data_IF_890418732564
#
_entry.id   IF_890418732564
#
_cell.length_a   1.000
_cell.length_b   1.000
_cell.length_c   1.000
_cell.angle_alpha   90.00
_cell.angle_beta   90.00
_cell.angle_gamma   90.00
#
_symmetry.space_group_name_H-M   'P 1'
#
loop_
_entity.id
_entity.type
_entity.pdbx_description
1 polymer ?
#
# COMPACT_ATOMS: atom_id res chain seq x y z
N UNK A 1 -7.48 -11.27 -16.74
CA UNK A 1 -6.90 -11.56 -16.17
C UNK A 1 -7.16 -10.01 -15.98
N UNK A 2 -7.42 -9.18 -14.74
CA UNK A 2 -6.96 -7.79 -14.14
C UNK A 2 -6.04 -7.49 -13.07
N UNK A 3 -5.20 -7.16 -12.99
CA UNK A 3 -4.25 -6.98 -11.81
C UNK A 3 -4.77 -5.34 -10.68
N UNK A 4 -4.66 -5.89 -9.54
CA UNK A 4 -5.24 -5.03 -8.79
C UNK A 4 -3.85 -3.60 -8.68
N UNK A 5 -2.61 -3.82 -9.19
CA UNK A 5 -1.35 -2.80 -8.97
C UNK A 5 -2.03 -2.00 -10.36
N UNK A 6 -2.07 -2.42 -11.26
CA UNK A 6 -2.59 -1.68 -12.72
C UNK A 6 -3.84 -0.67 -12.47
N UNK A 7 -4.82 -1.15 -11.82
CA UNK A 7 -5.98 -0.11 -11.76
C UNK A 7 -5.79 0.60 -10.37
N UNK A 8 -5.01 1.27 -10.53
CA UNK A 8 -4.82 3.15 -9.65
C UNK A 8 -5.20 4.23 -10.24
N UNK A 9 -5.20 5.24 -9.34
CA UNK A 9 -5.53 6.71 -9.72
C UNK A 9 -4.04 7.08 -10.35
N UNK A 10 -4.60 8.08 -11.94
CA UNK A 10 -3.21 8.24 -12.57
C UNK A 10 -2.46 6.93 -13.94
N UNK A 11 -3.12 5.85 -13.83
CA UNK A 11 -2.37 4.80 -14.48
C UNK A 11 -2.94 5.06 -15.95
N UNK A 12 -2.32 4.54 -16.82
CA UNK A 12 -2.51 4.38 -17.91
C UNK A 12 -2.89 3.00 -18.82
N UNK A 13 -3.67 2.27 -18.58
CA UNK A 13 -3.54 1.00 -19.36
C UNK A 13 -4.77 -0.05 -19.89
N UNK A 14 -4.65 -1.14 -20.13
CA UNK A 14 -5.46 -2.09 -20.42
C UNK A 14 -6.31 -2.51 -19.20
N UNK A 15 -5.84 -2.76 -18.37
CA UNK A 15 -6.71 -3.21 -17.10
C UNK A 15 -7.56 -2.05 -16.57
N UNK A 16 -6.85 -0.91 -16.51
CA UNK A 16 -7.82 0.57 -16.16
C UNK A 16 -9.28 0.49 -17.46
N UNK A 17 -8.74 0.05 -18.57
CA UNK A 17 -9.50 0.08 -19.65
C UNK A 17 -10.90 -0.78 -19.21
N UNK A 18 -10.43 -2.34 -18.93
CA UNK A 18 -11.57 -3.64 -18.59
C UNK A 18 -12.08 -3.11 -17.77
N UNK A 19 -11.06 -2.28 -16.25
CA UNK A 19 -12.21 -1.86 -15.24
C UNK A 19 -13.11 -1.00 -15.57
N UNK A 20 -13.01 0.88 -16.11
CA UNK A 20 -13.98 1.15 -17.02
C UNK A 20 -14.90 0.39 -17.87
N UNK A 21 -15.02 -0.09 -18.88
CA UNK A 21 -15.41 -1.10 -19.80
C UNK A 21 -17.27 -1.84 -18.63
N UNK A 22 -16.39 -2.96 -17.41
CA UNK A 22 -17.27 -3.26 -16.38
C UNK A 22 -18.33 -2.04 -15.69
N UNK A 23 -17.52 -1.28 -15.47
CA UNK A 23 -18.34 -0.19 -14.80
C UNK A 23 -19.30 0.52 -15.56
N UNK A 24 -18.78 0.94 -17.08
CA UNK A 24 -20.10 1.49 -17.32
C UNK A 24 -21.13 0.01 -18.11
N UNK A 25 -20.41 -1.16 -17.78
CA UNK A 25 -21.75 -2.77 -17.90
C UNK A 25 -22.65 -2.67 -16.80
N UNK A 26 -22.15 -2.64 -15.21
CA UNK A 26 -22.86 -2.20 -14.78
C UNK A 26 -23.38 -0.77 -14.08
N UNK A 27 -23.80 0.36 -14.98
CA UNK A 27 -24.59 0.75 -15.27
C UNK A 27 -23.73 2.03 -14.57
N UNK A 28 -22.34 2.86 -14.09
CA UNK A 28 -21.84 3.53 -13.61
C UNK A 28 -21.16 4.51 -14.88
N UNK A 29 -21.50 5.77 -14.75
CA UNK A 29 -21.13 7.00 -15.70
C UNK A 29 -19.75 7.03 -15.46
N UNK A 30 -19.10 6.61 -16.97
CA UNK A 30 -17.74 7.44 -16.88
C UNK A 30 -18.19 8.14 -18.48
N UNK A 31 -18.31 9.35 -18.56
CA UNK A 31 -18.85 10.48 -19.80
C UNK A 31 -17.72 10.06 -21.12
N UNK A 32 -16.12 9.90 -21.03
CA UNK A 32 -15.02 9.88 -21.43
C UNK A 32 -14.91 8.31 -22.02
N UNK A 33 -15.73 7.42 -21.63
CA UNK A 33 -15.76 6.19 -21.95
C UNK A 33 -14.48 5.35 -21.27
N UNK A 34 -14.10 4.20 -21.98
CA UNK A 34 -13.38 3.25 -21.19
C UNK A 34 -11.49 3.90 -21.84
N UNK A 35 -11.43 4.75 -21.83
CA UNK A 35 -9.96 5.56 -21.73
C UNK A 35 -8.87 4.83 -21.41
N UNK A 36 -8.81 3.82 -20.84
CA UNK A 36 -8.06 3.11 -20.19
C UNK A 36 -7.22 3.96 -19.03
N UNK A 37 -7.52 5.30 -18.86
CA UNK A 37 -6.94 6.44 -17.63
C UNK A 37 -7.94 6.27 -16.52
N UNK A 38 -7.25 6.03 -15.77
CA UNK A 38 -8.02 6.23 -14.35
C UNK A 38 -7.66 7.27 -14.04
N UNK A 39 -8.95 8.65 -13.88
CA UNK A 39 -8.82 10.06 -14.04
C UNK A 39 -10.37 9.94 -12.78
N UNK A 40 -10.39 11.65 -12.56
CA UNK A 40 -11.74 11.71 -11.45
C UNK A 40 -12.81 10.88 -12.26
N UNK A 41 -13.38 10.72 -13.55
CA UNK A 41 -14.30 10.07 -13.70
C UNK A 41 -14.58 8.88 -13.16
N UNK A 42 -13.29 7.71 -13.62
CA UNK A 42 -12.88 6.58 -13.08
C UNK A 42 -13.26 6.66 -11.71
N UNK A 43 -12.69 7.24 -11.03
CA UNK A 43 -12.26 7.56 -9.49
C UNK A 43 -14.37 7.50 -8.94
N UNK A 44 -14.95 8.75 -9.35
CA UNK A 44 -16.58 8.85 -9.60
C UNK A 44 -17.28 7.14 -9.30
N UNK A 45 -17.62 7.02 -10.66
CA UNK A 45 -17.89 5.85 -10.88
C UNK A 45 -17.53 4.99 -9.88
N UNK A 46 -16.30 4.26 -10.14
CA UNK A 46 -15.96 3.44 -8.62
C UNK A 46 -16.36 3.56 -7.71
N UNK A 47 -16.54 5.37 -7.43
CA UNK A 47 -17.00 5.37 -5.85
C UNK A 47 -18.70 4.91 -6.30
N UNK A 48 -19.29 5.33 -6.72
CA UNK A 48 -20.66 4.93 -7.21
C UNK A 48 -20.55 3.53 -6.82
N UNK A 49 -20.03 2.77 -8.02
CA UNK A 49 -19.99 0.86 -7.49
C UNK A 49 -19.59 0.49 -5.85
N UNK A 50 -18.94 1.00 -5.26
CA UNK A 50 -18.73 0.76 -4.11
C UNK A 50 -19.46 1.16 -3.28
N UNK A 51 -20.65 1.73 -3.08
CA UNK A 51 -22.23 2.47 -2.97
C UNK A 51 -23.05 0.94 -3.21
N UNK A 52 -22.95 0.85 -3.96
CA UNK A 52 -24.04 -0.59 -4.51
C UNK A 52 -23.43 -1.86 -4.17
N UNK A 53 -22.29 -2.05 -3.50
CA UNK A 53 -21.75 -3.03 -2.31
C UNK A 53 -21.74 -3.00 -1.09
N UNK A 54 -22.89 -1.58 -0.40
CA UNK A 54 -23.09 -1.34 0.86
C UNK A 54 -21.86 -0.54 1.27
N UNK A 55 -20.80 0.23 0.45
CA UNK A 55 -19.83 0.83 1.30
C UNK A 55 -20.23 2.40 1.07
N UNK A 56 -20.28 3.18 2.55
CA UNK A 56 -20.66 4.46 2.66
C UNK A 56 -19.65 4.98 3.48
N UNK A 57 -19.82 6.30 3.17
CA UNK A 57 -18.75 7.48 3.68
C UNK A 57 -17.31 7.14 3.05
N UNK A 58 -16.20 7.19 3.70
CA UNK A 58 -14.45 7.26 3.32
C UNK A 58 -14.77 6.00 2.88
N UNK A 59 -15.68 4.90 3.13
CA UNK A 59 -15.39 3.44 2.30
C UNK A 59 -16.05 3.14 0.50
N UNK A 60 -16.45 4.24 0.59
CA UNK A 60 -16.96 4.55 -1.00
C UNK A 60 -16.74 5.56 -1.92
N UNK A 61 -15.17 5.84 -1.84
CA UNK A 61 -14.28 7.19 -2.08
C UNK A 61 -13.53 7.08 -3.76
N UNK A 62 -13.82 5.66 -4.36
CA UNK A 62 -13.37 5.39 -5.71
C UNK A 62 -12.15 4.70 -6.01
N UNK A 63 -11.43 4.54 -4.64
CA UNK A 63 -9.86 3.56 -5.17
C UNK A 63 -10.97 2.08 -4.97
N UNK A 64 -9.63 1.63 -5.94
CA UNK A 64 -9.98 0.12 -6.01
C UNK A 64 -9.47 -0.62 -4.75
N UNK A 65 -10.13 -1.47 -4.17
CA UNK A 65 -9.53 -2.21 -3.23
C UNK A 65 -9.88 -3.65 -3.82
N UNK A 66 -9.21 -4.90 -3.57
CA UNK A 66 -9.04 -5.96 -3.97
C UNK A 66 -10.64 -6.77 -3.90
N UNK A 67 -11.19 -7.30 -2.46
CA UNK A 67 -12.99 -6.89 -2.59
C UNK A 67 -13.83 -6.65 -3.53
N UNK A 68 -13.78 -4.89 -3.75
CA UNK A 68 -14.52 -4.37 -4.47
C UNK A 68 -14.03 -4.74 -5.95
N UNK A 69 -13.02 -4.55 -6.14
CA UNK A 69 -12.72 -5.38 -8.16
C UNK A 69 -13.06 -6.42 -8.23
N UNK A 70 -12.55 -7.37 -7.15
CA UNK A 70 -13.19 -9.05 -7.47
C UNK A 70 -14.74 -9.07 -7.44
N UNK A 71 -15.47 -8.28 -6.74
CA UNK A 71 -17.09 -8.54 -7.22
C UNK A 71 -17.41 -7.30 -8.53
N UNK A 72 -16.36 -6.72 -8.61
CA UNK A 72 -16.61 -6.26 -10.14
C UNK A 72 -16.41 -7.30 -11.40
N UNK A 73 -15.17 -7.42 -11.25
CA UNK A 73 -14.80 -8.77 -11.65
C UNK A 73 -16.06 -10.33 -11.95
N UNK A 74 -15.99 -10.74 -11.01
CA UNK A 74 -17.81 -11.19 -10.98
C UNK A 74 -18.63 -11.38 -11.72
N UNK A 75 -19.39 -10.03 -12.08
CA UNK A 75 -20.61 -9.64 -12.68
C UNK A 75 -19.81 -8.99 -13.98
N UNK A 76 -18.53 -8.65 -14.28
CA UNK A 76 -18.06 -8.65 -15.31
C UNK A 76 -17.61 -9.50 -16.34
N UNK A 77 -17.23 -10.75 -15.87
CA UNK A 77 -16.64 -11.86 -16.47
C UNK A 77 -14.92 -11.72 -16.37
N UNK A 78 -14.21 -11.01 -15.56
CA UNK A 78 -12.99 -11.25 -15.35
C UNK A 78 -12.52 -11.57 -14.00
N UNK A 79 -11.42 -12.17 -13.60
CA UNK A 79 -10.76 -12.58 -12.43
C UNK A 79 -10.18 -11.57 -12.28
N UNK A 80 -9.25 -11.12 -11.19
CA UNK A 80 -8.44 -10.26 -10.20
C UNK A 80 -7.45 -11.01 -10.06
N UNK A 81 -6.05 -10.50 -10.47
CA UNK A 81 -5.27 -11.00 -9.89
C UNK A 81 -4.90 -9.85 -8.23
N UNK A 82 -5.02 -10.28 -7.32
CA UNK A 82 -4.80 -8.94 -5.95
C UNK A 82 -3.38 -9.10 -5.29
N UNK A 83 -2.57 -10.09 -5.78
CA UNK A 83 -1.00 -10.49 -5.33
C UNK A 83 -0.64 -8.89 -6.15
N UNK A 84 1.06 -8.89 -5.34
CA UNK A 84 1.63 -7.80 -5.62
C UNK A 84 2.71 -8.56 -6.81
N UNK A 85 2.60 -8.60 -8.32
CA UNK A 85 3.40 -9.34 -8.68
C UNK A 85 5.14 -8.75 -8.03
N UNK A 86 5.66 -7.83 -7.31
CA UNK A 86 7.13 -8.15 -6.39
C UNK A 86 6.91 -9.31 -5.47
N UNK A 87 5.96 -9.75 -5.28
CA UNK A 87 5.47 -10.52 -3.88
C UNK A 87 7.04 -11.59 -3.59
N UNK A 88 7.12 -12.11 -2.64
CA UNK A 88 8.49 -13.08 -2.72
C UNK A 88 7.80 -13.95 -1.15
N UNK A 89 8.35 -15.28 -0.97
CA UNK A 89 8.45 -16.08 -0.12
C UNK A 89 8.47 -15.83 1.42
N UNK A 90 7.38 -16.11 2.23
CA UNK A 90 8.00 -15.37 4.09
C UNK A 90 9.70 -16.11 3.88
N UNK A 91 10.13 -17.24 3.54
CA UNK A 91 11.16 -17.62 3.85
C UNK A 91 12.26 -17.24 3.27
N UNK A 92 12.33 -16.66 2.15
CA UNK A 92 12.91 -15.31 1.44
C UNK A 92 13.36 -13.95 2.18
N UNK A 93 12.76 -13.39 3.94
CA UNK A 93 12.76 -12.34 3.93
C UNK A 93 14.23 -12.34 5.12
N UNK A 94 14.83 -11.75 4.67
CA UNK A 94 16.55 -11.51 5.43
C UNK A 94 15.70 -10.20 6.43
N UNK A 95 16.87 -10.58 7.71
CA UNK A 95 16.61 -10.09 8.76
C UNK A 95 17.51 -9.16 8.91
N UNK A 96 18.76 -9.36 8.26
CA UNK A 96 19.37 -8.32 8.60
C UNK A 96 19.89 -6.91 8.66
N UNK A 97 20.24 -6.46 9.56
CA UNK A 97 20.30 -4.71 10.21
C UNK A 97 20.91 -4.35 8.98
N UNK A 98 20.75 -2.61 9.41
CA UNK A 98 21.52 -1.27 8.34
C UNK A 98 22.76 -1.23 9.23
N UNK A 99 23.61 -0.64 8.47
CA UNK A 99 24.96 -0.35 9.32
C UNK A 99 25.02 1.65 8.82
N UNK A 100 25.26 2.42 9.37
CA UNK A 100 25.21 3.53 8.82
C UNK A 100 24.18 4.60 8.32
N UNK A 101 23.03 4.53 8.71
CA UNK A 101 21.96 4.83 8.33
C UNK A 101 21.40 5.89 9.21
N UNK A 102 21.20 7.12 9.19
CA UNK A 102 20.92 7.97 10.18
C UNK A 102 19.78 8.14 10.75
N UNK A 103 19.63 8.41 11.73
CA UNK A 103 18.38 8.33 12.39
C UNK A 103 17.52 9.77 12.50
N UNK A 104 16.62 10.10 11.02
CA UNK A 104 16.41 11.42 11.43
C UNK A 104 15.38 11.32 9.91
N UNK A 105 14.72 12.18 10.01
CA UNK A 105 13.90 12.74 9.37
C UNK A 105 13.87 13.34 7.79
N UNK A 106 14.97 13.90 7.57
CA UNK A 106 15.34 14.46 6.04
C UNK A 106 16.01 12.64 5.36
N UNK A 107 17.04 11.73 6.03
CA UNK A 107 17.67 10.41 5.33
C UNK A 107 15.92 9.32 5.35
N UNK A 108 14.96 9.37 5.92
CA UNK A 108 13.79 8.83 6.05
C UNK A 108 12.54 9.18 5.03
N UNK A 109 13.02 10.82 4.45
CA UNK A 109 12.51 11.35 2.91
C UNK A 109 13.12 11.33 2.13
N UNK A 110 14.17 10.78 1.97
CA UNK A 110 15.07 10.04 0.52
C UNK A 110 14.60 8.73 0.62
N UNK A 111 14.53 7.81 1.38
CA UNK A 111 14.18 6.74 1.34
C UNK A 111 12.30 6.60 0.87
N UNK A 112 11.95 7.33 1.28
CA UNK A 112 10.27 7.28 1.43
C UNK A 112 9.80 7.84 -0.32
N UNK A 113 11.03 8.69 -0.57
CA UNK A 113 10.80 9.13 -2.25
C UNK A 113 11.24 8.03 -3.11
N UNK A 114 12.20 7.49 -2.80
CA UNK A 114 12.93 6.32 -3.75
C UNK A 114 11.51 5.36 -3.60
N UNK A 115 11.11 4.91 -2.44
CA UNK A 115 9.80 3.94 -2.90
C UNK A 115 8.61 4.22 -3.13
N UNK A 116 8.62 5.31 -2.92
CA UNK A 116 7.30 5.88 -4.13
C UNK A 116 7.54 5.74 -5.78
N UNK A 117 9.16 6.27 -6.35
CA UNK A 117 9.51 6.14 -7.76
C UNK A 117 9.29 4.75 -7.91
N UNK A 118 9.77 3.61 -6.83
CA UNK A 118 9.62 2.28 -7.34
C UNK A 118 8.44 1.53 -7.41
N UNK A 119 7.58 1.85 -6.11
CA UNK A 119 5.84 1.57 -6.70
C UNK A 119 5.08 2.74 -7.18
N UNK A 120 5.06 3.71 -7.58
CA UNK A 120 4.73 4.03 -8.65
C UNK A 120 3.83 4.98 -8.12
N UNK A 121 3.90 5.01 -6.50
CA UNK A 121 2.95 6.62 -5.49
C UNK A 121 3.57 7.37 -5.99
N UNK A 122 3.00 8.29 -5.89
CA UNK A 122 2.91 9.78 -5.88
C UNK A 122 3.70 10.24 -4.67
N UNK A 123 4.87 11.02 -5.43
CA UNK A 123 5.55 11.57 -4.50
C UNK A 123 5.31 12.65 -3.22
N UNK A 124 4.25 13.15 -3.28
CA UNK A 124 3.10 13.55 -2.62
C UNK A 124 3.23 13.28 -1.40
N UNK A 125 2.90 11.63 -1.45
CA UNK A 125 2.63 10.89 -0.54
C UNK A 125 4.27 10.68 0.48
N UNK A 126 5.26 11.50 0.26
CA UNK A 126 6.24 11.70 1.12
C UNK A 126 6.11 13.29 1.61
N UNK A 127 5.30 14.14 0.90
CA UNK A 127 5.42 15.97 1.08
C UNK A 127 3.99 15.65 1.73
N UNK A 128 3.01 15.14 2.19
CA UNK A 128 1.78 15.30 2.43
C UNK A 128 0.44 14.84 1.33
N UNK A 129 -0.24 14.29 1.33
CA UNK A 129 -1.76 14.59 0.38
C UNK A 129 -3.29 15.24 1.15
N UNK A 130 -4.04 15.33 0.70
CA UNK A 130 -4.88 15.90 1.36
C UNK A 130 -5.10 15.61 2.96
N UNK A 131 -5.59 16.41 3.54
CA UNK A 131 -5.81 16.17 5.38
C UNK A 131 -3.95 15.95 5.56
N UNK A 132 -3.08 16.04 4.81
CA UNK A 132 -1.73 16.27 5.56
C UNK A 132 -1.31 14.82 5.67
N UNK A 133 -1.98 13.69 5.75
CA UNK A 133 -1.22 12.37 5.89
C UNK A 133 0.00 11.91 5.07
N UNK A 134 1.12 11.44 5.16
CA UNK A 134 2.02 11.18 4.39
C UNK A 134 2.88 10.17 5.15
N UNK A 135 4.19 9.17 4.27
CA UNK A 135 4.87 8.37 4.92
C UNK A 135 5.75 8.91 6.24
N UNK A 136 5.99 9.90 6.04
CA UNK A 136 7.06 10.62 7.30
C UNK A 136 6.20 10.74 8.67
N UNK A 137 5.29 11.00 8.61
CA UNK A 137 4.49 10.75 9.40
C UNK A 137 3.93 9.03 10.09
N UNK A 138 3.86 8.45 9.37
CA UNK A 138 3.96 7.59 9.59
C UNK A 138 5.12 6.60 9.91
N UNK A 139 6.40 7.02 9.45
CA UNK A 139 7.75 6.64 10.16
C UNK A 139 7.90 6.99 11.66
N UNK A 140 7.41 8.09 11.48
CA UNK A 140 7.73 8.79 13.04
C UNK A 140 6.88 7.95 14.37
N UNK A 141 6.06 7.74 14.05
CA UNK A 141 5.07 7.24 15.09
C UNK A 141 5.26 5.79 14.75
N UNK A 142 5.75 4.86 13.86
CA UNK A 142 5.96 3.50 13.44
C UNK A 142 7.24 2.98 14.67
N UNK A 143 8.15 4.17 13.98
CA UNK A 143 9.96 3.39 14.00
C UNK A 143 10.46 4.63 15.06
N UNK A 144 10.14 6.16 15.04
CA UNK A 144 10.49 7.29 15.92
C UNK A 144 12.31 7.21 14.75
N UNK A 145 11.67 6.96 13.34
CA UNK A 145 12.54 7.11 12.19
C UNK A 145 13.93 6.34 12.57
N UNK A 146 13.75 5.17 13.39
CA UNK A 146 14.68 4.06 13.57
C UNK A 146 14.61 3.50 12.32
N UNK A 147 15.67 3.12 11.15
CA UNK A 147 15.83 2.46 9.90
C UNK A 147 16.10 0.93 10.73
N UNK A 148 16.21 0.46 12.10
CA UNK A 148 16.44 -0.86 12.35
C UNK A 148 15.50 -0.80 13.51
N UNK A 149 14.62 -0.41 13.96
CA UNK A 149 13.55 -0.57 15.14
C UNK A 149 12.76 -2.35 14.80
N UNK A 150 12.33 -2.56 15.86
CA UNK A 150 11.56 -3.84 15.93
C UNK A 150 11.08 -4.10 17.31
N UNK A 151 9.63 -4.37 16.99
CA UNK A 151 8.65 -4.48 18.05
C UNK A 151 8.97 -6.04 18.57
N UNK A 152 9.28 -5.92 19.92
CA UNK A 152 9.24 -7.20 20.46
C UNK A 152 8.13 -7.18 21.80
N UNK A 153 7.45 -7.08 21.80
CA UNK A 153 6.63 -6.73 23.33
C UNK A 153 5.17 -7.23 22.92
N UNK A 154 4.67 -6.75 21.40
CA UNK A 154 3.35 -6.79 21.03
C UNK A 154 2.83 -8.23 20.45
N UNK A 155 1.61 -8.50 20.35
CA UNK A 155 0.79 -9.84 20.37
C UNK A 155 1.64 -10.39 19.36
N UNK A 156 2.29 -9.76 18.29
CA UNK A 156 2.89 -10.50 17.29
C UNK A 156 3.78 -10.93 17.74
N UNK A 157 4.75 -10.62 18.77
CA UNK A 157 5.77 -11.22 19.08
C UNK A 157 5.95 -12.87 19.22
N UNK A 158 5.78 -13.87 18.22
CA UNK A 158 5.46 -15.32 18.31
C UNK A 158 6.62 -15.80 16.68
N UNK A 159 6.29 -16.86 17.19
CA UNK A 159 7.52 -17.77 15.79
C UNK A 159 8.63 -17.79 16.12
N UNK A 160 9.58 -18.36 15.51
CA UNK A 160 11.10 -18.51 15.86
C UNK A 160 11.98 -17.25 15.46
N UNK A 161 12.76 -17.34 16.92
CA UNK A 161 13.95 -16.66 16.81
C UNK A 161 15.07 -16.74 15.51
N UNK A 162 15.05 -15.41 14.89
CA UNK A 162 15.70 -14.59 13.71
C UNK A 162 17.34 -13.74 14.02
N UNK A 163 17.85 -14.06 12.78
CA UNK A 163 18.91 -13.67 13.15
C UNK A 163 19.16 -12.41 13.61
N UNK A 164 18.27 -11.83 13.90
CA UNK A 164 18.39 -10.00 14.52
C UNK A 164 17.99 -10.53 16.07
N UNK A 165 17.83 -11.60 16.12
CA UNK A 165 17.21 -11.78 17.83
C UNK A 165 15.75 -11.35 18.12
N UNK A 166 15.00 -11.58 17.21
CA UNK A 166 14.04 -11.12 17.03
C UNK A 166 12.65 -12.38 17.11
N UNK A 167 11.44 -11.95 17.23
CA UNK A 167 10.76 -13.36 17.06
C UNK A 167 10.20 -13.33 15.57
N UNK A 168 9.94 -14.22 14.75
CA UNK A 168 9.52 -14.16 13.28
C UNK A 168 8.60 -13.38 13.17
N UNK A 169 7.45 -12.97 13.86
CA UNK A 169 6.19 -12.05 13.71
C UNK A 169 6.09 -10.53 13.82
N UNK A 170 7.43 -10.42 14.92
CA UNK A 170 8.01 -9.06 15.12
C UNK A 170 7.54 -7.75 14.19
N UNK A 171 7.38 -6.78 13.66
CA UNK A 171 7.60 -5.78 13.05
C UNK A 171 8.79 -5.26 12.73
N UNK A 172 8.96 -4.59 12.05
CA UNK A 172 10.34 -4.28 11.58
C UNK A 172 10.58 -3.31 10.92
N UNK A 173 11.59 -2.34 11.02
CA UNK A 173 12.22 -1.53 10.16
C UNK A 173 11.17 0.44 10.13
N UNK A 174 11.22 0.94 9.18
CA UNK A 174 10.75 2.34 9.09
C UNK A 174 9.52 2.15 9.49
N UNK A 175 8.55 1.49 8.55
CA UNK A 175 7.07 1.25 8.86
C UNK A 175 6.48 0.35 9.72
N UNK A 176 7.53 -0.05 10.24
CA UNK A 176 7.06 -1.79 11.16
C UNK A 176 6.10 -2.50 10.31
N UNK A 177 6.38 -2.92 9.17
CA UNK A 177 5.54 -4.20 8.61
C UNK A 177 6.53 -5.48 9.46
N UNK A 178 5.81 -6.44 9.46
CA UNK A 178 5.40 -7.96 9.95
C UNK A 178 5.91 -9.05 8.49
N UNK A 179 6.76 -9.55 8.93
CA UNK A 179 7.76 -10.78 7.90
C UNK A 179 6.29 -11.17 6.53
N UNK A 180 5.35 -11.59 6.83
CA UNK A 180 4.13 -11.76 5.96
C UNK A 180 3.54 -10.45 5.01
N UNK A 181 3.52 -9.40 5.96
CA UNK A 181 2.83 -8.23 4.94
C UNK A 181 4.18 -7.80 4.20
N UNK A 182 5.20 -7.87 4.89
CA UNK A 182 6.37 -7.57 3.79
C UNK A 182 6.73 -8.43 2.44
N UNK A 183 6.19 -9.88 3.11
CA UNK A 183 7.11 -10.71 1.83
C UNK A 183 5.42 -10.71 0.72
N UNK A 184 4.32 -10.12 0.91
CA UNK A 184 3.21 -10.20 -0.05
C UNK A 184 2.73 -9.32 -0.60
N UNK A 185 3.63 -8.00 -0.37
CA UNK A 185 3.93 -6.43 -0.89
C UNK A 185 4.96 -6.55 -1.03
N UNK A 186 5.94 -7.12 -1.37
CA UNK A 186 7.31 -6.68 -1.51
C UNK A 186 6.95 -5.98 -2.97
N UNK A 187 7.89 -5.34 -3.22
CA UNK A 187 8.20 -4.43 -4.50
C UNK A 187 9.43 -5.43 -5.32
N UNK A 188 9.01 -5.84 -6.53
CA UNK A 188 10.45 -6.20 -7.55
C UNK A 188 11.08 -5.09 -7.76
N UNK A 189 12.59 -5.63 -7.82
CA UNK A 189 13.61 -4.44 -7.94
C UNK A 189 14.40 -4.17 -6.64
N UNK A 190 13.54 -4.18 -5.50
CA UNK A 190 14.02 -3.94 -3.80
C UNK A 190 15.18 -5.21 -3.56
N UNK A 191 15.62 -5.11 -2.61
CA UNK A 191 16.03 -5.89 -1.76
C UNK A 191 15.00 -6.73 -0.77
N UNK A 192 15.39 -8.04 -0.43
CA UNK A 192 14.30 -8.90 0.49
C UNK A 192 14.95 -9.07 1.96
N UNK A 193 15.28 -8.28 2.39
CA UNK A 193 16.11 -7.62 3.62
C UNK A 193 14.72 -6.49 4.18
N UNK A 194 14.09 -6.64 5.10
CA UNK A 194 13.17 -6.11 5.86
C UNK A 194 13.22 -4.84 6.56
N UNK A 195 14.93 -4.76 6.94
CA UNK A 195 15.26 -3.61 7.49
C UNK A 195 16.17 -2.44 6.41
N UNK A 196 16.02 -3.42 5.23
CA UNK A 196 16.42 -1.87 3.93
C UNK A 196 15.01 -1.05 4.09
N UNK A 197 15.53 0.19 3.91
CA UNK A 197 14.51 1.35 4.10
C UNK A 197 13.60 1.91 3.03
N UNK A 198 14.37 1.45 1.60
CA UNK A 198 13.42 1.38 0.60
C UNK A 198 12.47 0.04 0.42
N UNK A 199 12.87 -1.60 0.68
CA UNK A 199 12.44 -2.45 0.69
C UNK A 199 11.37 -2.15 1.71
N UNK A 200 11.45 -1.72 2.89
CA UNK A 200 10.39 -1.79 3.89
C UNK A 200 9.34 -0.57 3.53
N UNK A 201 9.39 0.52 3.14
CA UNK A 201 8.79 1.36 2.72
C UNK A 201 7.70 1.07 1.73
N UNK A 202 8.50 -0.01 0.54
CA UNK A 202 7.72 0.26 -0.75
C UNK A 202 6.59 -1.09 -0.63
N UNK A 203 7.47 -2.19 0.49
CA UNK A 203 5.85 -2.82 0.80
C UNK A 203 5.59 -2.35 1.91
N UNK A 204 5.30 -1.55 2.45
CA UNK A 204 4.14 -0.51 3.53
C UNK A 204 3.07 0.54 2.11
N UNK A 205 3.84 0.86 1.06
CA UNK A 205 3.08 1.28 0.23
C UNK A 205 2.29 0.53 -0.76
N UNK A 206 2.56 -0.40 -1.18
CA UNK A 206 2.14 -1.52 -1.62
C UNK A 206 0.75 -2.39 -0.52
N UNK A 207 0.93 -2.25 0.64
CA UNK A 207 0.09 -2.85 1.36
C UNK A 207 -0.64 -1.74 1.83
N UNK A 208 -0.75 -0.76 1.70
CA UNK A 208 -1.67 0.69 1.64
C UNK A 208 -2.25 0.78 0.65
N UNK A 209 -2.09 0.67 -0.79
CA UNK A 209 -2.96 0.40 -2.13
C UNK A 209 -3.52 -0.87 -2.06
N UNK A 210 -3.10 -1.96 -1.74
CA UNK A 210 -4.21 -3.59 -1.87
C UNK A 210 -4.73 -2.70 -0.49
N UNK A 211 -4.88 -3.08 0.91
CA UNK A 211 -6.04 -2.72 2.29
C UNK A 211 -6.71 -1.59 1.82
N UNK A 212 -6.17 -0.32 1.67
CA UNK A 212 -6.84 1.17 1.69
C UNK A 212 -6.82 1.42 0.53
N UNK A 213 -5.98 1.55 -0.38
CA UNK A 213 -6.21 2.55 -2.04
C UNK A 213 -5.74 3.60 -2.09
N UNK A 214 -5.52 4.27 -1.05
CA UNK A 214 -4.74 5.69 -0.51
C UNK A 214 -3.86 5.63 1.01
N UNK A 215 -3.30 6.61 1.00
CA UNK A 215 -2.56 6.94 2.17
C UNK A 215 -3.18 8.22 2.81
N UNK A 216 -4.14 8.46 2.62
CA UNK A 216 -4.98 9.28 3.60
C UNK A 216 -6.02 8.59 4.32
N UNK A 217 -6.11 7.67 4.25
CA UNK A 217 -6.98 6.34 4.73
C UNK A 217 -6.30 5.70 6.13
N UNK A 218 -4.69 5.80 6.30
CA UNK A 218 -4.34 5.61 6.84
C UNK A 218 -4.14 6.40 8.16
N UNK A 219 -4.66 6.27 9.55
CA UNK A 219 -4.41 7.16 10.93
C UNK A 219 -3.29 7.63 11.16
N UNK A 220 -2.30 6.30 11.08
CA UNK A 220 -1.03 6.73 11.49
C UNK A 220 0.11 7.75 10.51
N UNK A 221 -0.30 7.75 9.64
CA UNK A 221 -0.27 8.50 8.54
C UNK A 221 -0.93 9.94 8.48
N UNK A 222 -1.53 9.75 8.86
CA UNK A 222 -2.14 11.39 9.29
C UNK A 222 -2.11 12.28 10.67
N UNK A 223 -1.32 13.56 10.24
CA UNK A 223 -0.69 14.05 11.40
C UNK A 223 -2.00 15.13 12.17
N UNK A 224 -2.90 15.09 11.78
CA UNK A 224 -3.90 15.84 12.46
C UNK A 224 -5.01 14.84 13.27
N UNK A 225 -4.84 13.23 13.32
CA UNK A 225 -5.38 12.54 14.26
C UNK A 225 -4.37 11.96 15.07
N UNK A 226 -4.88 11.94 16.38
CA UNK A 226 -4.44 10.91 17.17
C UNK A 226 -3.69 9.31 16.81
N UNK A 227 -2.51 9.14 17.18
CA UNK A 227 -2.08 7.37 16.43
C UNK A 227 -3.15 6.24 17.06
N UNK A 228 -3.30 5.84 16.13
CA UNK A 228 -3.87 4.16 16.26
C UNK A 228 -3.71 4.00 17.75
N UNK A 229 -4.24 2.92 18.44
CA UNK A 229 -4.02 2.08 19.39
C UNK A 229 -3.07 1.21 19.04
N UNK A 230 -1.95 0.32 19.79
CA UNK A 230 -1.95 -0.79 18.98
C UNK A 230 -2.64 -2.14 19.27
#
# INVERSE_FOLDING_TARGET
MVTLSHVRFGKHNDDVRTTQAALIAVGKEIPAGATGFFGEQTKSAYAAWQRTLGFTGSAADGFPGCSSLAELGARAGFVVDCHHPGAITKISVGFSKNSGVAVDEDTARVFAEQACDRTGAPRSWATGVSNGANLLTLIRRESSFKPNAVNRDDVNATGPVQSDGAKLNCSRGYAQVIPDTFAENHQSGTSDRIYDPVANIAAAINYIWRRYGDISRVQQANPDRDPAPY
#
